data_IF_284927334244
#
_entry.id   IF_284927334244
#
_cell.length_a   1.000
_cell.length_b   1.000
_cell.length_c   1.000
_cell.angle_alpha   90.00
_cell.angle_beta   90.00
_cell.angle_gamma   90.00
#
_symmetry.space_group_name_H-M   'P 1'
#
loop_
_entity.id
_entity.type
_entity.pdbx_description
1 polymer ?
#
# COMPACT_ATOMS: atom_id res chain seq x y z
N UNK A 1 -12.01 -16.80 -28.23
CA UNK A 1 -13.91 -17.10 -27.95
C UNK A 1 -13.56 -18.09 -26.98
N UNK A 2 -13.01 -17.99 -25.65
CA UNK A 2 -13.85 -18.02 -24.35
C UNK A 2 -14.68 -19.07 -23.30
N UNK A 3 -13.93 -19.13 -22.38
CA UNK A 3 -13.00 -18.84 -21.10
C UNK A 3 -12.94 -20.15 -19.90
N UNK A 4 -11.85 -19.66 -19.62
CA UNK A 4 -11.84 -20.38 -18.19
C UNK A 4 -12.17 -19.75 -16.86
N UNK A 5 -13.21 -20.20 -16.35
CA UNK A 5 -13.45 -19.91 -15.34
C UNK A 5 -14.42 -21.28 -14.62
N UNK A 6 -14.22 -21.51 -12.64
CA UNK A 6 -13.25 -21.37 -11.93
C UNK A 6 -13.25 -22.77 -11.02
N UNK A 7 -11.79 -22.83 -10.86
CA UNK A 7 -11.94 -24.27 -9.76
C UNK A 7 -12.62 -24.09 -8.51
N UNK A 8 -13.46 -25.02 -7.82
CA UNK A 8 -13.97 -25.35 -6.89
C UNK A 8 -13.11 -25.59 -5.73
N UNK A 9 -13.62 -25.18 -4.67
CA UNK A 9 -12.22 -26.24 -3.38
C UNK A 9 -13.11 -27.41 -2.93
N UNK A 10 -11.97 -28.40 -3.02
CA UNK A 10 -12.18 -29.99 -2.77
C UNK A 10 -12.54 -29.96 -1.45
N UNK A 11 -13.38 -30.92 -0.89
CA UNK A 11 -13.97 -31.42 0.29
C UNK A 11 -14.77 -33.14 -0.36
N UNK A 12 -14.78 -33.73 0.85
CA UNK A 12 -13.61 -34.94 0.87
C UNK A 12 -13.88 -36.31 0.10
N UNK A 13 -12.92 -37.17 -0.17
CA UNK A 13 -12.73 -38.32 -1.01
C UNK A 13 -13.15 -39.50 -0.02
N UNK A 14 -14.83 -39.65 -0.22
CA UNK A 14 -15.20 -40.74 -0.31
C UNK A 14 -15.95 -40.94 -1.38
N UNK A 15 -15.41 -41.26 -2.27
CA UNK A 15 -16.27 -42.20 -3.81
C UNK A 15 -17.06 -41.24 -4.67
N UNK A 16 -17.71 -39.83 -4.54
CA UNK A 16 -18.37 -39.09 -4.84
C UNK A 16 -17.78 -38.18 -6.29
N UNK A 17 -18.37 -38.15 -7.02
CA UNK A 17 -17.63 -36.75 -8.25
C UNK A 17 -19.08 -35.65 -7.93
N UNK A 18 -18.83 -34.24 -7.64
CA UNK A 18 -19.44 -33.50 -7.68
C UNK A 18 -19.00 -32.65 -9.05
N UNK A 19 -20.45 -32.55 -9.79
CA UNK A 19 -20.91 -31.69 -10.59
C UNK A 19 -21.66 -30.42 -10.26
N UNK A 20 -21.09 -29.06 -10.63
CA UNK A 20 -21.32 -28.07 -10.82
C UNK A 20 -22.35 -27.70 -11.90
N UNK A 21 -23.52 -27.86 -12.10
CA UNK A 21 -24.77 -27.53 -12.80
C UNK A 21 -25.16 -25.91 -12.76
N UNK A 22 -23.66 -25.54 -13.48
CA UNK A 22 -24.51 -24.26 -13.81
C UNK A 22 -25.03 -24.67 -15.65
N UNK A 23 -26.51 -23.79 -15.37
CA UNK A 23 -27.63 -23.67 -16.48
C UNK A 23 -27.61 -25.32 -17.75
N UNK A 24 -28.95 -25.66 -17.40
CA UNK A 24 -29.75 -26.51 -17.94
C UNK A 24 -30.88 -26.92 -17.01
N UNK A 25 -31.82 -26.73 -17.57
CA UNK A 25 -33.17 -27.17 -16.57
C UNK A 25 -33.90 -28.38 -16.88
N UNK A 26 -33.27 -29.36 -17.56
CA UNK A 26 -34.04 -30.14 -18.20
C UNK A 26 -33.74 -31.65 -17.72
N UNK A 27 -33.21 -31.54 -17.01
CA UNK A 27 -32.78 -33.16 -15.94
C UNK A 27 -33.68 -33.07 -14.80
N UNK A 28 -34.08 -32.19 -14.07
CA UNK A 28 -34.84 -32.45 -12.66
C UNK A 28 -36.37 -32.69 -12.83
N UNK A 29 -36.87 -33.70 -11.78
CA UNK A 29 -38.19 -33.72 -11.66
C UNK A 29 -38.64 -32.12 -10.78
N UNK A 30 -40.17 -32.07 -11.24
CA UNK A 30 -40.73 -31.06 -10.83
C UNK A 30 -40.90 -30.30 -9.45
N UNK A 31 -40.57 -31.43 -8.30
CA UNK A 31 -40.49 -31.19 -7.02
C UNK A 31 -39.24 -31.04 -6.41
N UNK A 32 -38.40 -31.62 -7.16
CA UNK A 32 -36.56 -30.99 -7.11
C UNK A 32 -36.87 -29.48 -7.03
N UNK A 33 -37.05 -29.14 -7.88
CA UNK A 33 -37.12 -27.95 -8.55
C UNK A 33 -37.89 -26.33 -7.27
N UNK A 34 -38.86 -27.06 -6.88
CA UNK A 34 -39.22 -26.01 -5.71
C UNK A 34 -38.72 -25.58 -4.45
N UNK A 35 -37.86 -27.06 -4.03
CA UNK A 35 -36.88 -27.20 -3.35
C UNK A 35 -35.72 -26.32 -3.05
N UNK A 36 -35.69 -26.03 -4.60
CA UNK A 36 -34.01 -24.90 -4.66
C UNK A 36 -34.76 -23.84 -5.08
N UNK A 37 -35.50 -23.31 -4.94
CA UNK A 37 -36.51 -22.10 -5.11
C UNK A 37 -35.28 -20.84 -3.97
N UNK A 38 -34.52 -19.46 -4.14
CA UNK A 38 -34.13 -19.09 -3.32
C UNK A 38 -32.70 -18.93 -2.57
N UNK A 39 -32.31 -20.14 -3.36
CA UNK A 39 -30.51 -20.64 -3.03
C UNK A 39 -29.72 -20.26 -4.37
N UNK A 40 -28.40 -19.45 -4.05
CA UNK A 40 -26.88 -19.50 -4.95
C UNK A 40 -26.44 -20.45 -5.91
N UNK A 41 -26.25 -21.19 -5.32
CA UNK A 41 -25.87 -22.48 -6.16
C UNK A 41 -26.56 -23.77 -5.33
N UNK A 42 -27.13 -24.77 -6.44
CA UNK A 42 -27.30 -25.99 -5.73
C UNK A 42 -26.66 -26.99 -6.59
N UNK A 43 -26.26 -28.59 -6.06
CA UNK A 43 -25.27 -29.15 -6.29
C UNK A 43 -26.19 -30.53 -5.99
N UNK A 44 -25.80 -31.35 -7.21
CA UNK A 44 -26.20 -32.35 -7.75
C UNK A 44 -24.79 -33.49 -7.41
N UNK A 45 -25.66 -35.01 -5.88
CA UNK A 45 -24.54 -35.16 -5.02
C UNK A 45 -25.19 -36.68 -5.99
N UNK A 46 -24.46 -37.21 -7.60
CA UNK A 46 -24.36 -38.43 -7.72
C UNK A 46 -23.63 -39.61 -6.90
N UNK A 47 -24.05 -39.84 -6.16
CA UNK A 47 -23.09 -41.45 -5.51
C UNK A 47 -23.93 -43.08 -6.28
N UNK A 48 -23.23 -43.68 -6.99
CA UNK A 48 -24.13 -44.89 -7.99
C UNK A 48 -25.17 -45.51 -7.60
N UNK A 49 -26.09 -45.04 -6.07
CA UNK A 49 -27.01 -45.67 -5.90
C UNK A 49 -28.36 -44.74 -5.87
N UNK A 50 -28.13 -43.70 -5.32
CA UNK A 50 -28.78 -42.18 -4.99
C UNK A 50 -29.03 -41.15 -5.50
N UNK A 51 -29.25 -40.06 -5.99
CA UNK A 51 -29.47 -38.79 -6.68
C UNK A 51 -29.33 -37.90 -5.18
N UNK A 52 -29.13 -36.91 -4.75
CA UNK A 52 -29.31 -36.29 -3.64
C UNK A 52 -29.03 -34.89 -4.18
N UNK A 53 -30.03 -33.95 -3.91
CA UNK A 53 -29.91 -32.30 -4.44
C UNK A 53 -29.47 -31.81 -2.88
N UNK A 54 -28.19 -30.86 -2.81
CA UNK A 54 -27.96 -30.30 -1.54
C UNK A 54 -27.98 -28.51 -1.85
N UNK A 55 -29.30 -27.47 -1.15
CA UNK A 55 -28.88 -26.57 -1.35
C UNK A 55 -28.24 -25.95 -0.21
N UNK A 56 -27.28 -25.03 -0.31
CA UNK A 56 -26.75 -23.63 0.36
C UNK A 56 -27.44 -22.87 0.80
N UNK A 57 -28.14 -22.68 2.12
CA UNK A 57 -29.17 -20.81 2.60
C UNK A 57 -28.15 -19.98 2.59
N UNK A 58 -28.68 -18.89 2.05
CA UNK A 58 -27.96 -17.42 2.39
C UNK A 58 -28.63 -17.48 3.44
N UNK A 59 -27.19 -16.88 4.69
CA UNK A 59 -27.16 -16.59 5.72
C UNK A 59 -28.11 -15.30 5.64
N UNK A 60 -29.43 -15.74 6.97
CA UNK A 60 -29.91 -14.45 6.79
C UNK A 60 -29.78 -13.09 7.06
N UNK A 61 -30.30 -12.23 6.37
CA UNK A 61 -29.52 -10.76 6.94
C UNK A 61 -29.54 -10.32 8.11
N UNK A 62 -30.25 -11.27 9.41
CA UNK A 62 -30.46 -10.97 10.79
C UNK A 62 -29.17 -11.89 11.23
N UNK A 63 -28.44 -12.64 10.38
CA UNK A 63 -27.32 -13.27 11.14
C UNK A 63 -26.37 -12.66 10.66
N UNK A 64 -26.30 -11.68 10.59
CA UNK A 64 -24.85 -10.46 10.31
C UNK A 64 -25.38 -9.65 11.64
N UNK A 65 -24.35 -10.87 13.04
CA UNK A 65 -24.58 -10.07 14.21
C UNK A 65 -23.38 -8.92 14.05
N UNK A 66 -23.69 -7.51 14.85
CA UNK A 66 -22.88 -6.66 15.07
C UNK A 66 -21.74 -6.84 14.53
N UNK A 67 -20.50 -6.34 13.45
CA UNK A 67 -19.37 -6.65 13.44
C UNK A 67 -18.76 -6.90 14.79
N UNK A 68 -18.19 -8.49 14.88
CA UNK A 68 -17.18 -9.00 15.93
C UNK A 68 -16.63 -7.69 16.26
N UNK A 69 -16.65 -6.95 16.93
CA UNK A 69 -15.51 -6.00 17.45
C UNK A 69 -13.59 -6.45 17.52
N UNK A 70 -13.11 -6.26 16.62
CA UNK A 70 -12.13 -6.50 16.59
C UNK A 70 -10.95 -5.64 17.22
N UNK A 71 -10.81 -6.77 18.78
CA UNK A 71 -10.54 -6.05 20.40
C UNK A 71 -8.76 -5.69 19.29
N UNK A 72 -8.31 -4.53 19.23
CA UNK A 72 -6.92 -4.41 19.02
C UNK A 72 -6.09 -4.74 20.07
N UNK A 73 -5.08 -5.27 20.37
CA UNK A 73 -4.46 -5.28 21.58
C UNK A 73 -3.27 -4.34 21.78
N UNK A 74 -2.78 -4.22 22.95
CA UNK A 74 -2.16 -3.53 23.73
C UNK A 74 -2.04 -1.44 23.63
N UNK A 75 -3.14 -1.26 22.24
CA UNK A 75 -3.06 0.37 22.10
C UNK A 75 -4.52 0.88 22.47
N UNK A 76 -5.45 0.08 23.04
CA UNK A 76 -6.25 0.49 23.88
C UNK A 76 -6.53 1.95 24.64
N UNK A 77 -5.52 2.05 25.17
CA UNK A 77 -4.85 3.70 25.78
C UNK A 77 -5.09 4.91 24.80
N UNK A 78 -4.08 4.41 23.63
CA UNK A 78 -3.72 5.28 22.71
C UNK A 78 -4.51 5.46 21.77
N UNK A 79 -5.35 4.65 21.04
CA UNK A 79 -6.29 5.06 20.30
C UNK A 79 -7.57 5.30 21.21
N UNK A 80 -7.85 5.52 22.03
CA UNK A 80 -9.05 5.88 22.87
C UNK A 80 -8.46 7.88 23.18
N UNK A 81 -7.49 7.99 23.02
CA UNK A 81 -7.19 9.26 23.33
C UNK A 81 -7.20 10.24 21.76
N UNK A 82 -6.54 9.15 20.61
CA UNK A 82 -6.81 9.59 19.10
C UNK A 82 -8.07 10.08 19.30
N UNK A 83 -9.07 8.77 19.48
CA UNK A 83 -10.57 9.23 19.55
C UNK A 83 -10.88 10.00 20.43
N UNK A 84 -10.44 10.82 21.15
CA UNK A 84 -11.20 11.39 22.06
C UNK A 84 -10.60 12.62 21.81
N UNK A 85 -9.91 13.25 21.16
CA UNK A 85 -9.13 14.56 20.52
C UNK A 85 -9.60 14.45 19.29
N UNK A 86 -10.14 13.71 18.66
CA UNK A 86 -10.82 14.27 17.14
C UNK A 86 -12.24 13.79 17.20
N UNK A 87 -12.85 13.70 18.59
CA UNK A 87 -14.55 13.76 18.65
C UNK A 87 -14.53 15.13 19.51
N UNK A 88 -13.74 16.05 19.77
CA UNK A 88 -13.58 17.13 20.53
C UNK A 88 -13.14 18.04 19.62
N UNK A 89 -12.65 17.96 18.60
CA UNK A 89 -12.08 18.71 17.59
C UNK A 89 -13.19 18.89 16.13
N UNK A 90 -13.28 19.97 16.42
CA UNK A 90 -13.93 20.84 14.84
C UNK A 90 -12.85 21.11 14.00
N UNK A 91 -12.30 21.74 14.35
CA UNK A 91 -11.46 21.91 12.95
C UNK A 91 -9.79 21.13 12.72
N UNK A 92 -9.64 19.77 11.81
CA UNK A 92 -8.46 18.95 12.13
C UNK A 92 -7.89 19.00 10.63
N UNK A 93 -6.26 19.40 10.52
CA UNK A 93 -5.35 19.40 10.00
C UNK A 93 -4.48 17.69 9.50
N UNK A 94 -4.90 17.43 8.47
CA UNK A 94 -4.62 15.88 8.06
C UNK A 94 -3.21 16.52 7.48
N UNK A 95 -1.84 15.64 7.84
CA UNK A 95 -1.19 15.78 6.89
C UNK A 95 -0.15 14.29 6.36
N UNK A 96 0.82 14.74 5.70
CA UNK A 96 1.58 13.30 5.43
C UNK A 96 2.66 14.14 4.48
N UNK A 97 3.80 12.98 4.55
CA UNK A 97 5.17 13.49 3.88
C UNK A 97 5.17 14.21 2.40
N UNK A 98 6.82 14.83 2.05
CA UNK A 98 6.57 15.83 1.25
C UNK A 98 6.66 14.98 -0.08
N UNK A 99 6.60 13.61 -0.05
CA UNK A 99 6.53 13.01 -1.49
C UNK A 99 5.48 11.68 -1.68
N UNK A 100 4.04 12.04 -1.72
CA UNK A 100 3.28 11.52 -1.18
C UNK A 100 2.95 9.96 -2.03
N UNK A 101 2.94 9.05 -1.58
CA UNK A 101 2.27 7.73 -2.42
C UNK A 101 1.00 7.65 -1.91
N UNK A 102 0.48 6.27 -2.74
CA UNK A 102 -0.77 5.73 -2.28
C UNK A 102 -1.13 5.10 -0.77
N UNK A 103 -0.40 4.91 0.11
CA UNK A 103 -0.83 4.86 1.59
C UNK A 103 -0.72 6.41 1.93
N UNK A 104 -0.07 7.09 1.95
CA UNK A 104 -0.26 8.07 2.42
C UNK A 104 -1.73 8.97 1.92
N UNK A 105 -1.82 9.27 0.58
CA UNK A 105 -3.01 10.19 0.06
C UNK A 105 -4.41 9.37 0.71
N UNK A 106 -4.34 7.89 0.31
CA UNK A 106 -5.45 7.20 0.56
C UNK A 106 -5.76 7.49 2.26
N UNK A 107 -5.08 7.28 2.90
CA UNK A 107 -4.64 7.04 4.50
C UNK A 107 -5.40 8.86 4.36
N UNK A 108 -5.09 9.55 4.30
CA UNK A 108 -5.19 10.94 4.57
C UNK A 108 -6.52 11.63 4.04
N UNK A 109 -7.10 10.99 2.57
CA UNK A 109 -8.41 10.90 2.08
C UNK A 109 -9.47 10.42 3.11
N UNK A 110 -9.02 9.16 3.08
CA UNK A 110 -10.37 8.42 4.09
C UNK A 110 -10.81 9.23 5.30
N UNK A 111 -9.36 9.61 5.65
CA UNK A 111 -9.59 9.67 7.14
C UNK A 111 -10.59 11.40 6.92
N UNK A 112 -10.15 12.19 5.87
CA UNK A 112 -10.84 12.97 5.78
C UNK A 112 -12.12 13.09 5.52
N UNK A 113 -12.69 12.07 4.55
CA UNK A 113 -14.20 11.70 3.98
C UNK A 113 -15.16 11.36 5.49
N UNK A 114 -14.40 10.67 6.41
CA UNK A 114 -14.81 10.26 7.44
C UNK A 114 -15.05 11.64 8.52
N UNK A 115 -14.41 12.18 9.00
CA UNK A 115 -14.64 13.49 9.78
C UNK A 115 -15.37 14.67 8.99
N UNK A 116 -15.55 14.42 7.92
CA UNK A 116 -16.42 15.55 7.24
C UNK A 116 -17.86 14.81 7.16
N UNK A 117 -17.81 13.16 7.03
CA UNK A 117 -19.30 12.64 6.98
C UNK A 117 -19.55 12.64 9.22
N UNK A 118 -18.29 12.86 10.01
CA UNK A 118 -19.36 13.26 11.43
C UNK A 118 -19.12 15.00 11.48
N UNK A 119 -19.73 15.68 10.47
CA UNK A 119 -19.67 17.09 10.59
C UNK A 119 -18.55 18.20 10.87
N UNK A 120 -16.81 17.64 10.74
CA UNK A 120 -16.25 18.38 10.95
C UNK A 120 -15.26 18.85 9.97
N UNK A 121 -14.37 19.51 10.44
CA UNK A 121 -13.92 20.51 9.35
C UNK A 121 -12.15 19.99 9.13
N UNK A 122 -12.43 19.26 7.98
CA UNK A 122 -10.73 18.22 7.59
C UNK A 122 -10.16 18.75 6.51
N UNK A 123 -8.84 19.60 6.60
CA UNK A 123 -8.04 19.96 5.62
C UNK A 123 -6.78 19.04 5.21
N UNK A 124 -6.90 18.05 4.17
CA UNK A 124 -5.18 17.84 3.77
C UNK A 124 -4.89 18.57 3.54
N UNK A 125 -2.97 18.10 3.83
CA UNK A 125 -1.90 19.07 2.98
C UNK A 125 -0.82 18.41 3.33
N UNK A 126 -0.43 18.25 1.60
CA UNK A 126 1.42 17.51 1.42
C UNK A 126 1.73 18.77 0.99
N UNK A 127 3.23 18.42 1.07
CA UNK A 127 3.83 19.86 0.00
C UNK A 127 4.50 19.40 -0.91
N UNK A 128 3.89 19.97 -2.31
CA UNK A 128 4.67 20.00 -3.26
C UNK A 128 3.54 19.46 -4.36
N UNK A 129 3.76 19.43 -5.80
CA UNK A 129 2.87 18.67 -6.94
C UNK A 129 2.19 17.12 -6.11
N UNK A 130 1.26 16.89 -6.06
CA UNK A 130 0.98 15.32 -5.96
C UNK A 130 1.32 14.49 -7.37
N UNK A 131 1.23 13.41 -7.23
CA UNK A 131 1.89 12.39 -8.19
C UNK A 131 0.35 12.10 -9.06
N UNK A 132 0.46 11.67 -10.46
CA UNK A 132 -0.22 11.77 -11.30
C UNK A 132 -1.58 10.73 -11.36
N UNK A 133 -0.69 9.21 -11.14
CA UNK A 133 -1.13 8.33 -10.92
C UNK A 133 -2.33 8.27 -10.06
N UNK A 134 -1.98 9.38 -9.16
CA UNK A 134 -3.40 9.03 -8.25
C UNK A 134 -4.55 10.29 -8.18
N UNK A 135 -4.66 10.83 -9.25
CA UNK A 135 -5.69 11.53 -9.97
C UNK A 135 -6.83 11.05 -9.90
N UNK A 136 -6.91 9.89 -9.68
CA UNK A 136 -8.40 9.33 -9.74
C UNK A 136 -8.55 9.09 -8.32
N UNK A 137 -8.22 9.27 -7.27
CA UNK A 137 -8.71 9.30 -5.52
C UNK A 137 -9.70 10.65 -5.30
N UNK A 138 -10.93 10.15 -4.86
CA UNK A 138 -12.12 10.66 -4.60
C UNK A 138 -11.83 11.43 -3.48
N UNK A 139 -11.82 12.94 -3.61
CA UNK A 139 -11.56 13.97 -2.79
C UNK A 139 -10.29 15.37 -3.19
N UNK A 140 -9.47 14.47 -3.62
CA UNK A 140 -7.89 14.59 -4.11
C UNK A 140 -8.19 16.71 -4.51
N UNK A 141 -9.14 17.26 -5.06
CA UNK A 141 -9.35 18.48 -5.11
C UNK A 141 -9.04 19.07 -3.86
N UNK A 142 -9.05 18.35 -2.63
CA UNK A 142 -8.79 19.10 -1.17
C UNK A 142 -7.56 19.57 -0.69
N UNK A 143 -6.31 19.24 -1.86
CA UNK A 143 -4.72 19.62 -1.93
C UNK A 143 -4.63 20.73 -2.03
N UNK A 144 -3.30 21.91 -2.05
CA UNK A 144 -2.71 22.72 -3.05
C UNK A 144 -3.06 24.13 -2.13
N UNK A 145 -4.06 24.15 -1.02
CA UNK A 145 -4.08 25.10 -0.02
C UNK A 145 -2.59 25.38 1.03
N UNK A 146 -2.91 26.33 1.75
CA UNK A 146 -2.04 26.13 2.42
C UNK A 146 -2.61 25.49 3.71
N UNK A 147 -2.22 25.13 4.48
CA UNK A 147 -2.63 24.26 6.04
C UNK A 147 -2.77 25.49 6.99
N UNK A 148 -4.14 25.21 7.48
CA UNK A 148 -4.92 26.24 8.56
C UNK A 148 -3.69 26.07 9.44
N UNK A 149 -3.76 27.73 10.14
CA UNK A 149 -2.33 27.86 11.38
C UNK A 149 -3.61 27.58 12.84
N UNK A 150 -5.01 27.32 12.65
CA UNK A 150 -5.57 27.25 13.95
C UNK A 150 -6.25 26.14 14.00
N UNK A 151 -6.02 24.88 13.44
CA UNK A 151 -6.70 23.41 14.19
C UNK A 151 -6.76 23.47 14.96
N UNK A 152 -7.88 22.84 15.88
CA UNK A 152 -7.97 22.23 17.08
C UNK A 152 -7.25 20.65 17.23
N UNK A 153 -6.83 20.29 15.98
CA UNK A 153 -5.79 18.96 15.97
C UNK A 153 -5.36 18.93 14.64
N UNK A 154 -3.85 18.11 15.12
CA UNK A 154 -3.49 17.93 13.63
C UNK A 154 -3.07 16.44 13.32
N UNK A 155 -3.52 15.65 12.71
CA UNK A 155 -3.28 14.03 12.43
C UNK A 155 -1.94 14.38 11.42
N UNK A 156 -0.83 13.52 12.01
CA UNK A 156 0.32 13.67 10.82
C UNK A 156 0.10 11.83 10.48
N UNK A 157 -0.28 11.59 9.04
CA UNK A 157 -0.46 10.29 8.39
C UNK A 157 0.94 9.67 7.85
N UNK A 158 1.26 8.50 8.18
CA UNK A 158 2.43 7.59 6.80
C UNK A 158 3.30 9.10 7.13
N UNK A 159 3.89 9.66 8.45
CA UNK A 159 5.12 10.76 8.40
C UNK A 159 4.98 10.72 10.01
N UNK A 160 5.90 9.79 11.05
CA UNK A 160 6.53 10.21 12.15
C UNK A 160 6.90 11.57 13.01
N UNK A 161 7.15 12.45 11.50
CA UNK A 161 7.96 13.56 11.97
C UNK A 161 7.33 15.18 11.45
N UNK A 162 7.47 16.38 11.70
CA UNK A 162 6.99 17.33 11.30
C UNK A 162 7.76 17.68 9.61
N UNK A 163 9.22 17.91 10.33
CA UNK A 163 10.26 17.74 9.11
C UNK A 163 10.50 16.68 7.91
N UNK A 164 9.26 15.96 8.08
CA UNK A 164 9.40 15.02 6.64
C UNK A 164 7.59 15.35 5.80
N UNK A 165 6.82 16.13 6.47
CA UNK A 165 6.09 17.28 5.77
C UNK A 165 6.74 18.19 5.25
N UNK A 166 7.22 19.43 5.63
CA UNK A 166 8.19 19.98 4.92
C UNK A 166 8.94 21.03 6.23
N UNK A 167 10.15 21.26 6.22
CA UNK A 167 10.80 21.75 6.85
C UNK A 167 9.95 23.28 8.00
N UNK A 168 9.06 23.97 6.70
CA UNK A 168 8.45 25.14 7.16
C UNK A 168 7.04 24.56 8.52
N UNK A 169 6.65 23.52 7.83
CA UNK A 169 5.54 22.77 8.64
C UNK A 169 5.25 22.93 10.10
N UNK A 170 4.28 22.98 10.65
CA UNK A 170 4.10 23.51 11.96
C UNK A 170 2.62 22.99 12.49
N UNK A 171 2.91 22.09 13.18
CA UNK A 171 1.65 21.28 13.48
C UNK A 171 1.06 22.34 14.59
N UNK A 172 -0.73 22.15 14.35
CA UNK A 172 -1.38 22.99 15.36
C UNK A 172 -2.23 22.35 16.00
N UNK A 173 -3.02 22.79 17.10
CA UNK A 173 -3.30 21.86 18.25
C UNK A 173 -3.17 20.39 18.66
N UNK A 174 -3.48 20.08 18.86
CA UNK A 174 -3.22 18.49 19.53
C UNK A 174 -2.79 17.84 18.60
N UNK A 175 -1.72 17.01 19.04
CA UNK A 175 -0.73 16.49 17.60
C UNK A 175 -1.06 14.94 17.83
N UNK A 176 -1.48 14.54 17.12
CA UNK A 176 -1.70 12.94 16.90
C UNK A 176 -0.93 12.74 15.59
N UNK A 177 -0.11 11.10 15.75
CA UNK A 177 0.56 10.62 14.47
C UNK A 177 0.17 8.84 14.37
N UNK A 178 -0.12 8.72 13.02
CA UNK A 178 -0.79 7.85 12.85
C UNK A 178 0.33 6.55 11.75
N UNK A 179 0.99 5.66 12.29
CA UNK A 179 2.24 5.65 11.40
C UNK A 179 2.40 4.06 11.18
N UNK A 180 3.20 2.98 10.18
CA UNK A 180 3.44 1.39 10.49
C UNK A 180 4.70 1.75 9.87
N UNK A 181 5.22 2.82 10.07
CA UNK A 181 7.39 3.15 9.84
C UNK A 181 7.78 2.65 10.83
N UNK A 182 8.69 1.64 10.86
CA UNK A 182 9.91 1.84 12.19
C UNK A 182 10.66 2.99 12.51
N UNK A 183 9.70 3.76 13.09
CA UNK A 183 10.34 5.02 13.68
C UNK A 183 10.43 5.44 14.96
N UNK A 184 11.67 5.85 15.81
CA UNK A 184 11.75 5.30 17.16
C UNK A 184 11.36 6.81 18.06
N UNK A 185 11.06 7.48 17.80
CA UNK A 185 10.31 8.66 18.28
C UNK A 185 9.69 9.67 17.43
N UNK A 186 8.49 9.88 17.64
CA UNK A 186 7.73 10.97 16.96
C UNK A 186 7.00 11.77 18.09
N UNK A 187 7.41 12.97 18.06
CA UNK A 187 6.78 14.22 19.05
C UNK A 187 5.71 14.49 19.26
N UNK A 188 4.51 13.66 18.51
CA UNK A 188 3.05 13.61 18.90
C UNK A 188 2.66 13.40 19.98
N UNK A 189 1.71 14.44 20.62
CA UNK A 189 0.65 14.29 21.90
C UNK A 189 0.16 13.03 21.94
N UNK A 190 -0.24 11.91 20.76
CA UNK A 190 -0.86 10.43 20.60
C UNK A 190 0.03 10.25 19.27
N UNK A 191 0.84 9.34 19.57
CA UNK A 191 1.25 8.74 18.49
C UNK A 191 1.03 6.96 18.45
N UNK A 192 0.61 6.12 17.77
CA UNK A 192 -0.04 5.21 17.59
C UNK A 192 0.36 4.89 16.29
N UNK A 193 1.72 4.06 16.97
CA UNK A 193 2.35 3.33 15.46
C UNK A 193 2.19 1.86 15.87
N UNK A 194 2.28 0.81 14.67
CA UNK A 194 1.73 -0.58 14.54
C UNK A 194 2.75 -0.68 13.40
N UNK A 195 3.64 -1.39 13.67
CA UNK A 195 5.16 -2.05 12.68
C UNK A 195 3.95 -3.22 11.95
N UNK A 196 3.15 -3.84 12.76
CA UNK A 196 2.92 -5.11 12.02
C UNK A 196 1.68 -5.21 11.07
N UNK A 197 1.21 -3.95 10.97
CA UNK A 197 0.25 -3.59 9.58
C UNK A 197 1.26 -2.99 8.60
N UNK A 198 0.08 -3.67 7.43
CA UNK A 198 0.70 -3.35 6.08
C UNK A 198 0.88 -1.72 5.70
N UNK A 199 0.03 -1.33 5.68
CA UNK A 199 0.10 0.17 5.35
C UNK A 199 -0.53 1.20 7.09
N UNK A 200 -0.56 2.23 6.66
CA UNK A 200 -1.18 3.59 7.56
C UNK A 200 -2.59 3.20 7.40
N UNK A 201 -2.88 2.94 6.11
CA UNK A 201 -4.63 2.78 5.19
C UNK A 201 -5.18 1.50 6.44
N UNK A 202 -4.31 0.87 6.63
CA UNK A 202 -4.70 -0.47 7.55
C UNK A 202 -5.09 0.18 9.56
N UNK A 203 -4.29 0.70 9.78
CA UNK A 203 -4.84 1.65 11.08
C UNK A 203 -5.67 2.69 10.62
N UNK A 204 -5.81 3.28 10.03
CA UNK A 204 -6.71 4.39 9.52
C UNK A 204 -8.46 3.77 9.58
N UNK A 205 -8.67 2.39 8.79
CA UNK A 205 -9.69 1.61 8.99
C UNK A 205 -9.97 1.27 9.81
N UNK A 206 -9.04 1.04 11.10
CA UNK A 206 -8.98 0.51 12.34
C UNK A 206 -9.74 1.67 13.47
N UNK A 207 -9.17 2.82 13.03
CA UNK A 207 -9.65 3.86 13.38
C UNK A 207 -11.01 4.51 13.19
N UNK A 208 -11.74 4.26 11.81
CA UNK A 208 -12.85 4.69 11.14
C UNK A 208 -13.86 3.88 12.19
N UNK A 209 -13.39 2.39 12.20
CA UNK A 209 -14.62 2.43 13.23
C UNK A 209 -14.64 2.26 14.70
N UNK A 210 -13.75 2.86 15.42
CA UNK A 210 -13.71 3.62 16.86
C UNK A 210 -14.16 4.93 16.94
N UNK A 211 -14.04 5.12 15.39
CA UNK A 211 -15.09 6.46 15.53
C UNK A 211 -16.34 6.53 15.12
N UNK A 212 -16.93 5.37 14.99
CA UNK A 212 -18.29 5.27 14.39
C UNK A 212 -18.77 5.79 12.52
N UNK A 213 -17.28 5.70 12.33
CA UNK A 213 -17.64 6.50 10.83
C UNK A 213 -17.65 5.26 9.68
N UNK A 214 -19.01 5.63 8.80
CA UNK A 214 -19.22 4.21 8.43
C UNK A 214 -17.82 4.18 6.72
N UNK A 215 -18.20 2.93 6.81
CA UNK A 215 -16.81 3.35 5.32
C UNK A 215 -17.30 3.18 3.84
N UNK A 216 -18.06 4.37 3.22
CA UNK A 216 -18.15 4.66 2.12
C UNK A 216 -17.66 4.21 0.84
N UNK A 217 -17.97 3.86 -0.29
CA UNK A 217 -17.17 3.75 -1.60
C UNK A 217 -16.23 4.57 -1.89
N UNK A 218 -15.87 5.51 -1.63
CA UNK A 218 -15.02 7.12 -1.65
C UNK A 218 -13.83 6.38 -0.64
N UNK A 219 -14.27 6.33 0.51
CA UNK A 219 -13.56 6.04 1.98
C UNK A 219 -12.79 4.24 1.42
N UNK A 220 -13.80 3.57 0.98
CA UNK A 220 -13.24 2.51 0.59
C UNK A 220 -12.28 2.00 -0.71
N UNK A 221 -12.23 3.22 -1.91
CA UNK A 221 -11.36 3.58 -2.88
C UNK A 221 -10.00 3.86 -2.06
N UNK A 222 -10.13 4.86 -1.56
CA UNK A 222 -8.99 5.48 -0.59
C UNK A 222 -7.97 4.53 0.03
N UNK A 223 -8.57 3.74 1.16
CA UNK A 223 -8.47 3.03 1.67
C UNK A 223 -7.80 1.66 1.06
N UNK A 224 -8.52 1.30 0.02
CA UNK A 224 -8.20 0.05 -0.86
C UNK A 224 -6.76 0.19 -2.08
N UNK A 225 -6.52 1.83 -2.04
CA UNK A 225 -5.27 1.92 -2.32
C UNK A 225 -4.27 1.95 -1.87
N UNK A 226 -4.60 2.76 -0.46
CA UNK A 226 -3.62 2.59 0.37
C UNK A 226 -3.07 1.26 0.73
N UNK A 227 -3.34 0.26 1.16
CA UNK A 227 -3.01 -1.11 1.18
C UNK A 227 -2.64 -2.09 -0.19
N UNK A 228 -3.19 -1.58 -1.03
CA UNK A 228 -2.92 -2.54 -2.48
C UNK A 228 -1.37 -1.68 -2.81
N UNK A 229 -1.00 -0.23 -2.47
CA UNK A 229 0.19 0.45 -3.54
C UNK A 229 1.62 -0.05 -2.37
N UNK A 230 1.37 -0.49 -0.94
CA UNK A 230 2.13 -0.53 0.03
C UNK A 230 2.48 -2.31 0.67
N UNK A 231 1.70 -2.63 0.08
CA UNK A 231 1.87 -4.27 -0.51
C UNK A 231 2.10 -4.98 -1.48
N UNK A 232 2.46 -3.82 -2.27
CA UNK A 232 3.44 -4.16 -4.06
C UNK A 232 1.93 -4.86 -4.51
N UNK A 233 0.70 -4.38 -4.96
CA UNK A 233 -0.08 -5.18 -4.58
C UNK A 233 -0.05 -6.73 -4.11
N UNK A 234 0.10 -6.93 -2.91
CA UNK A 234 -0.08 -8.10 -1.77
C UNK A 234 1.15 -9.00 -2.30
N UNK A 235 2.26 -9.09 -2.81
CA UNK A 235 3.24 -9.49 -3.03
C UNK A 235 4.46 -9.48 -2.17
N UNK A 236 4.30 -8.02 -1.42
CA UNK A 236 5.30 -7.90 -0.49
C UNK A 236 5.04 -8.71 0.72
N UNK A 237 6.55 -8.50 1.38
CA UNK A 237 6.46 -9.31 3.01
C UNK A 237 5.32 -8.71 4.23
N UNK A 238 4.96 -7.74 3.84
CA UNK A 238 3.96 -6.87 5.02
C UNK A 238 2.99 -7.17 4.50
N UNK A 239 2.15 -8.12 3.53
CA UNK A 239 1.29 -8.69 3.24
C UNK A 239 0.42 -10.02 4.10
N UNK A 240 -0.10 -9.19 5.13
CA UNK A 240 -0.86 -10.37 6.34
C UNK A 240 -2.17 -11.02 6.29
N UNK A 241 -2.46 -11.66 7.28
CA UNK A 241 -4.10 -11.94 6.73
C UNK A 241 -5.12 -10.75 7.34
N UNK A 242 -4.74 -9.65 7.98
CA UNK A 242 -5.33 -8.65 8.40
C UNK A 242 -5.38 -7.80 7.40
N UNK A 243 -4.35 -7.45 6.27
CA UNK A 243 -4.51 -6.92 5.38
C UNK A 243 -5.35 -7.09 4.10
N UNK A 244 -5.50 -8.22 3.71
CA UNK A 244 -6.47 -9.25 2.96
C UNK A 244 -7.80 -8.92 3.79
N UNK A 245 -8.15 -9.48 4.87
CA UNK A 245 -9.41 -8.76 5.10
C UNK A 245 -10.02 -8.14 4.99
N UNK A 246 -9.37 -7.33 5.66
CA UNK A 246 -9.52 -5.68 5.26
C UNK A 246 -10.11 -5.33 3.71
N UNK A 247 -9.04 -5.71 2.70
CA UNK A 247 -9.09 -5.39 1.48
C UNK A 247 -10.47 -6.05 1.42
N UNK A 248 -10.72 -7.10 1.65
CA UNK A 248 -12.28 -8.04 1.31
C UNK A 248 -13.26 -7.00 2.04
N UNK A 249 -13.26 -6.72 2.74
CA UNK A 249 -14.44 -5.69 3.47
C UNK A 249 -14.50 -4.44 2.58
N UNK A 250 -13.54 -3.58 1.84
CA UNK A 250 -13.46 -2.54 1.44
C UNK A 250 -14.12 -2.47 -0.09
N UNK A 251 -13.73 -4.19 -0.74
CA UNK A 251 -14.68 -4.70 -1.99
C UNK A 251 -16.02 -4.96 -1.60
N UNK A 252 -16.26 -5.06 -0.62
CA UNK A 252 -18.08 -5.26 -0.15
C UNK A 252 -18.25 -3.55 0.33
N UNK A 253 -17.43 -3.11 0.87
CA UNK A 253 -17.66 -1.33 0.46
C UNK A 253 -18.02 -0.93 -0.36
N UNK A 254 -17.69 -1.43 -1.57
CA UNK A 254 -17.24 -0.60 -2.80
C UNK A 254 -16.27 -0.29 -3.59
N UNK A 255 -14.89 -0.22 -3.26
CA UNK A 255 -14.07 -0.32 -3.55
C UNK A 255 -13.84 -1.25 -5.12
N UNK A 256 -13.18 -0.59 -6.19
CA UNK A 256 -12.99 -1.73 -7.15
C UNK A 256 -11.59 -1.74 -7.60
N UNK A 257 -10.84 -2.76 -7.24
CA UNK A 257 -9.45 -3.61 -7.46
C UNK A 257 -8.93 -3.51 -9.16
N UNK A 258 -9.62 -3.82 -9.78
CA UNK A 258 -8.98 -3.28 -11.38
C UNK A 258 -9.22 -2.29 -11.19
N UNK A 259 -10.11 -1.51 -11.10
CA UNK A 259 -9.94 -0.09 -11.79
C UNK A 259 -9.13 0.89 -11.31
N UNK A 260 -8.97 0.28 -9.41
CA UNK A 260 -7.96 0.84 -9.01
C UNK A 260 -6.69 0.94 -9.47
N UNK A 261 -6.23 -0.76 -9.69
CA UNK A 261 -5.07 -1.51 -10.26
C UNK A 261 -4.47 -0.49 -12.19
N UNK A 262 -5.37 -0.48 -12.52
CA UNK A 262 -5.06 0.19 -13.52
C UNK A 262 -4.80 1.92 -13.27
N UNK A 263 -5.62 2.39 -12.57
CA UNK A 263 -5.03 3.67 -11.86
C UNK A 263 -3.92 4.22 -11.89
N UNK A 264 -3.46 2.88 -10.74
CA UNK A 264 -1.77 2.94 -10.09
C UNK A 264 -0.79 2.46 -11.48
N UNK A 265 -1.37 1.75 -11.87
CA UNK A 265 -0.06 1.04 -12.45
C UNK A 265 -0.36 0.87 -14.50
N UNK A 266 -1.50 1.21 -14.62
CA UNK A 266 -1.90 1.32 -16.10
C UNK A 266 -2.08 2.36 -16.85
N UNK A 267 -1.83 3.23 -16.05
CA UNK A 267 -1.63 4.80 -16.49
C UNK A 267 -0.74 5.73 -16.81
N UNK A 268 0.75 4.84 -16.60
CA UNK A 268 2.28 5.79 -17.39
C UNK A 268 2.04 6.43 -18.17
N UNK A 269 3.00 7.54 -18.47
CA UNK A 269 3.32 8.37 -19.80
C UNK A 269 3.89 7.40 -20.45
N UNK A 270 4.62 7.62 -21.82
CA UNK A 270 5.44 7.01 -22.86
C UNK A 270 6.79 7.05 -22.45
N UNK A 271 6.46 8.40 -21.77
CA UNK A 271 7.99 9.11 -21.14
C UNK A 271 8.64 8.35 -19.97
N UNK A 272 7.68 8.02 -18.85
CA UNK A 272 7.99 6.70 -17.92
C UNK A 272 8.15 5.60 -18.53
N UNK A 273 7.65 5.03 -19.47
CA UNK A 273 7.92 3.75 -19.94
C UNK A 273 9.06 3.40 -20.93
N UNK A 274 9.51 4.92 -21.88
CA UNK A 274 10.77 5.26 -22.16
C UNK A 274 11.76 4.97 -21.58
N UNK A 275 12.07 5.74 -19.77
CA UNK A 275 13.06 5.95 -18.47
C UNK A 275 13.10 4.72 -18.22
N UNK A 276 11.81 3.62 -17.82
CA UNK A 276 12.59 2.66 -17.73
C UNK A 276 13.01 1.76 -18.50
N UNK A 277 12.72 0.85 -19.82
CA UNK A 277 13.47 0.90 -20.46
C UNK A 277 14.96 1.48 -20.76
N UNK A 278 15.11 2.73 -21.04
CA UNK A 278 16.06 3.40 -20.84
C UNK A 278 17.62 3.05 -19.38
N UNK A 279 17.22 2.61 -17.98
CA UNK A 279 17.26 2.06 -17.25
C UNK A 279 17.35 0.54 -17.12
N UNK A 280 16.92 0.09 -17.79
CA UNK A 280 16.80 -1.67 -17.87
C UNK A 280 17.94 -2.27 -19.00
N UNK A 281 17.79 -1.06 -19.94
CA UNK A 281 19.14 -1.36 -21.07
C UNK A 281 20.42 -0.79 -20.41
N UNK A 282 20.30 0.10 -19.30
CA UNK A 282 21.85 0.33 -18.81
C UNK A 282 22.49 -0.54 -17.70
N UNK A 283 21.61 -1.78 -16.77
CA UNK A 283 22.25 -2.17 -15.71
C UNK A 283 23.34 -2.74 -15.57
N UNK A 284 23.89 -2.71 -14.09
CA UNK A 284 25.45 -3.07 -13.97
C UNK A 284 25.25 -4.45 -13.26
N UNK A 285 25.45 -5.25 -13.40
CA UNK A 285 25.81 -6.71 -12.39
C UNK A 285 27.01 -6.89 -11.61
N UNK A 286 26.80 -7.28 -10.70
CA UNK A 286 27.93 -7.45 -9.87
C UNK A 286 27.88 -8.44 -8.82
N UNK A 287 29.03 -8.79 -8.15
CA UNK A 287 28.58 -10.17 -6.66
C UNK A 287 28.09 -11.12 -7.53
N UNK A 288 28.33 -11.53 -8.85
CA UNK A 288 28.14 -12.83 -8.94
C UNK A 288 26.10 -12.91 -9.60
N UNK A 289 26.22 -11.34 -9.63
CA UNK A 289 24.53 -11.18 -10.09
C UNK A 289 23.38 -10.40 -8.57
N UNK A 290 24.09 -10.67 -7.79
CA UNK A 290 23.34 -10.57 -6.57
C UNK A 290 23.08 -9.24 -6.52
N UNK A 291 23.80 -7.98 -6.65
CA UNK A 291 23.86 -6.93 -6.80
C UNK A 291 23.76 -6.48 -8.22
N UNK A 292 22.43 -5.88 -8.45
CA UNK A 292 22.52 -4.94 -9.58
C UNK A 292 22.29 -3.47 -9.20
N UNK A 293 22.55 -2.44 -10.00
CA UNK A 293 22.59 -1.10 -10.48
C UNK A 293 22.59 -0.42 -11.43
N UNK A 294 22.26 0.86 -11.65
CA UNK A 294 22.12 1.61 -12.51
C UNK A 294 21.94 2.85 -11.86
N UNK A 295 21.53 3.93 -12.79
CA UNK A 295 21.97 5.27 -12.78
C UNK A 295 20.87 5.87 -13.79
N UNK A 296 19.98 6.76 -13.28
CA UNK A 296 19.15 8.00 -13.99
C UNK A 296 19.81 9.11 -14.03
N UNK A 297 20.33 9.56 -15.25
CA UNK A 297 21.05 10.95 -15.72
C UNK A 297 20.25 11.87 -15.95
N UNK A 298 20.63 13.28 -15.96
CA UNK A 298 20.07 14.54 -16.29
C UNK A 298 19.45 14.12 -17.37
N UNK A 299 20.08 14.37 -18.65
CA UNK A 299 20.07 13.73 -20.03
C UNK A 299 18.64 12.72 -19.92
N UNK A 300 18.62 12.34 -19.24
CA UNK A 300 17.51 10.78 -19.47
C UNK A 300 16.47 11.30 -18.68
N UNK A 301 16.42 12.21 -17.85
CA UNK A 301 14.90 12.83 -17.45
C UNK A 301 14.86 13.78 -18.12
N UNK A 302 15.20 14.77 -19.06
CA UNK A 302 15.28 15.83 -20.17
C UNK A 302 14.25 14.91 -21.27
N UNK A 303 15.13 13.50 -21.61
CA UNK A 303 14.47 13.15 -22.79
C UNK A 303 12.76 12.66 -22.33
N UNK A 304 12.83 11.94 -21.12
CA UNK A 304 11.41 11.14 -20.39
C UNK A 304 10.33 12.51 -20.16
N UNK A 305 10.82 13.64 -20.49
CA UNK A 305 9.85 14.70 -20.63
C UNK A 305 10.09 15.03 -18.84
N UNK A 306 10.77 14.92 -18.31
CA UNK A 306 11.26 15.97 -16.67
C UNK A 306 11.22 14.30 -15.60
N UNK A 307 11.89 14.40 -14.48
CA UNK A 307 11.49 13.69 -13.31
C UNK A 307 10.34 13.20 -12.55
N UNK A 308 9.23 14.17 -13.44
CA UNK A 308 7.74 13.83 -12.85
C UNK A 308 7.19 12.27 -13.41
N UNK A 309 7.89 11.84 -14.49
CA UNK A 309 7.44 10.63 -15.52
C UNK A 309 8.87 9.87 -15.15
N UNK A 310 9.07 9.95 -13.88
CA UNK A 310 10.18 8.50 -12.75
C UNK A 310 8.85 7.50 -12.63
N UNK A 311 9.20 6.71 -13.24
CA UNK A 311 8.13 5.79 -12.46
C UNK A 311 8.79 4.97 -11.12
N UNK A 312 7.28 5.23 -9.91
CA UNK A 312 7.94 4.86 -8.70
C UNK A 312 8.54 3.36 -8.65
N UNK A 313 7.62 2.32 -9.37
CA UNK A 313 8.11 0.77 -9.90
C UNK A 313 9.62 0.79 -9.91
N UNK A 314 10.33 1.57 -10.72
CA UNK A 314 11.33 1.39 -11.20
C UNK A 314 12.48 0.98 -10.61
N UNK A 315 12.48 1.61 -9.14
CA UNK A 315 13.63 0.48 -8.23
C UNK A 315 13.38 -0.96 -7.85
N UNK A 316 12.10 -1.40 -7.72
CA UNK A 316 11.95 -2.72 -7.29
C UNK A 316 11.93 -3.34 -9.09
N UNK A 317 11.63 -2.90 -10.33
CA UNK A 317 11.93 -3.68 -11.18
C UNK A 317 13.51 -3.82 -11.64
N UNK A 318 14.52 -3.41 -11.03
CA UNK A 318 16.01 -3.65 -10.82
C UNK A 318 15.82 -4.74 -10.05
N UNK A 319 15.50 -4.96 -9.15
CA UNK A 319 15.55 -6.40 -8.21
C UNK A 319 14.56 -7.55 -8.87
N UNK A 320 13.48 -7.58 -9.71
CA UNK A 320 13.05 -8.46 -10.53
C UNK A 320 13.53 -9.67 -11.03
N UNK A 321 15.42 -9.38 -11.50
CA UNK A 321 15.71 -9.83 -12.13
C UNK A 321 16.21 -11.58 -11.03
N UNK A 322 16.20 -12.69 -12.20
CA UNK A 322 16.81 -13.76 -10.87
C UNK A 322 17.71 -13.69 -10.27
N UNK A 323 17.72 -14.30 -8.93
CA UNK A 323 19.14 -14.21 -8.44
C UNK A 323 19.76 -13.00 -7.40
N UNK A 324 19.40 -11.69 -8.21
CA UNK A 324 19.05 -10.37 -7.48
C UNK A 324 19.01 -10.32 -6.04
N UNK A 325 19.76 -10.07 -5.12
CA UNK A 325 19.19 -10.05 -3.96
C UNK A 325 19.43 -8.20 -3.25
N UNK A 326 19.73 -7.39 -3.69
CA UNK A 326 20.45 -6.15 -3.65
C UNK A 326 20.19 -5.13 -5.41
N UNK A 327 19.23 -4.30 -5.09
CA UNK A 327 19.15 -3.33 -6.25
C UNK A 327 19.32 -2.38 -5.77
N UNK A 328 20.11 -1.61 -6.40
CA UNK A 328 20.61 0.05 -6.27
C UNK A 328 20.45 0.76 -7.57
N UNK A 329 19.50 2.18 -7.58
CA UNK A 329 19.43 2.65 -8.54
C UNK A 329 19.29 4.32 -8.00
N UNK A 330 20.56 5.20 -8.97
CA UNK A 330 21.07 6.35 -8.39
C UNK A 330 20.13 7.51 -9.65
N UNK A 331 19.83 8.30 -8.82
CA UNK A 331 19.23 9.49 -9.40
C UNK A 331 19.82 10.94 -9.44
N UNK A 332 20.47 10.96 -10.14
CA UNK A 332 21.21 12.84 -10.81
C UNK A 332 19.50 13.76 -11.21
N UNK A 333 18.87 13.97 -10.48
CA UNK A 333 17.61 14.89 -10.57
C UNK A 333 17.81 16.28 -10.19
N UNK A 334 17.14 17.48 -10.50
CA UNK A 334 17.14 18.76 -10.35
C UNK A 334 16.59 18.93 -8.27
N UNK A 335 16.23 18.25 -7.97
CA UNK A 335 16.44 18.08 -6.60
C UNK A 335 17.56 17.80 -5.43
N UNK A 336 18.47 16.98 -6.88
CA UNK A 336 19.81 16.97 -5.92
C UNK A 336 20.27 15.17 -6.77
N UNK A 337 21.03 14.92 -6.16
CA UNK A 337 21.57 13.65 -6.43
C UNK A 337 20.97 12.26 -4.81
N UNK A 338 20.52 11.60 -5.39
CA UNK A 338 19.51 10.50 -4.55
C UNK A 338 20.03 9.01 -4.89
N UNK A 339 19.93 7.99 -3.93
CA UNK A 339 19.88 6.43 -3.84
C UNK A 339 18.69 6.29 -3.65
N UNK A 340 17.66 5.17 -4.17
CA UNK A 340 16.91 3.77 -4.05
C UNK A 340 17.42 3.01 -4.25
N UNK A 341 16.96 2.09 -3.19
CA UNK A 341 18.02 0.94 -2.15
C UNK A 341 16.53 -0.36 -2.46
N UNK A 342 16.57 -1.47 -2.87
CA UNK A 342 15.69 -2.24 -2.80
C UNK A 342 16.02 -3.51 -2.20
N UNK A 343 15.91 -4.78 -1.38
CA UNK A 343 16.50 -6.28 -1.14
C UNK A 343 15.34 -6.92 -1.28
N UNK A 344 16.13 -8.22 -1.49
CA UNK A 344 14.67 -9.08 -2.25
C UNK A 344 14.36 -9.76 -0.76
N UNK A 345 15.40 -10.46 0.00
CA UNK A 345 14.98 -11.04 1.57
C UNK A 345 15.99 -10.81 2.82
N UNK A 346 17.29 -10.81 2.25
CA UNK A 346 18.23 -10.64 3.52
C UNK A 346 18.85 -9.28 3.75
N UNK A 347 19.38 -8.42 2.84
CA UNK A 347 19.73 -7.40 3.60
C UNK A 347 18.76 -6.41 3.41
N UNK A 348 19.43 -5.73 5.09
CA UNK A 348 18.64 -4.46 5.28
C UNK A 348 18.78 -3.47 4.79
N UNK A 349 18.27 -3.06 3.99
CA UNK A 349 18.59 -1.76 3.37
C UNK A 349 18.16 -0.44 3.84
N UNK A 350 17.38 -0.34 4.73
CA UNK A 350 17.07 0.66 5.89
C UNK A 350 18.69 1.13 6.59
N UNK A 351 19.33 -0.16 7.28
CA UNK A 351 20.10 0.31 7.70
C UNK A 351 21.74 0.51 6.85
N UNK A 352 21.85 0.20 5.34
CA UNK A 352 22.27 0.66 4.53
C UNK A 352 22.03 2.24 4.21
N UNK A 353 21.03 2.41 4.34
CA UNK A 353 20.49 3.78 3.86
C UNK A 353 21.01 4.52 5.00
N UNK A 354 21.08 4.31 6.01
CA UNK A 354 20.79 5.02 7.56
C UNK A 354 22.94 5.77 7.57
N UNK A 355 23.36 4.89 7.17
CA UNK A 355 24.84 5.29 6.57
C UNK A 355 25.62 6.63 6.16
N UNK A 356 24.48 6.62 5.15
CA UNK A 356 24.42 7.90 4.49
C UNK A 356 23.33 8.54 4.37
N UNK A 357 22.93 8.84 5.72
CA UNK A 357 22.01 10.57 6.13
C UNK A 357 20.47 9.63 5.63
N UNK A 358 20.29 8.33 5.22
CA UNK A 358 18.79 8.47 4.75
C UNK A 358 18.09 7.40 5.71
N UNK A 359 17.01 6.72 5.02
CA UNK A 359 16.41 5.73 6.03
C UNK A 359 14.94 4.91 5.21
N UNK A 360 14.47 4.24 5.65
CA UNK A 360 13.29 3.31 4.89
C UNK A 360 13.27 2.09 5.57
N UNK A 361 12.25 1.12 5.17
CA UNK A 361 12.10 -0.14 5.62
C UNK A 361 13.20 -1.31 5.08
N UNK A 362 13.38 -2.05 6.08
CA UNK A 362 14.54 -3.10 5.67
C UNK A 362 14.46 -3.71 4.06
N UNK A 363 13.14 -3.85 3.67
CA UNK A 363 13.64 -3.85 2.32
C UNK A 363 13.65 -3.02 1.11
N UNK A 364 13.24 -1.47 1.46
CA UNK A 364 12.79 -0.59 0.77
C UNK A 364 13.48 0.88 1.96
N UNK A 365 14.69 1.62 1.24
CA UNK A 365 14.95 2.24 1.58
C UNK A 365 15.69 3.16 0.85
N UNK A 366 16.33 4.75 1.85
CA UNK A 366 16.84 4.98 0.61
C UNK A 366 17.69 6.55 1.21
N UNK A 367 18.68 7.31 0.27
CA UNK A 367 19.36 8.50 1.11
C UNK A 367 19.69 9.39 -0.09
N UNK A 368 19.19 10.68 0.31
CA UNK A 368 19.93 11.90 -0.40
C UNK A 368 21.24 12.35 -0.08
N UNK A 369 22.23 12.58 -0.62
CA UNK A 369 23.75 13.31 -0.86
C UNK A 369 23.64 14.78 -1.43
N UNK A 370 24.59 15.36 -0.93
CA UNK A 370 24.58 16.22 -1.59
C UNK A 370 26.12 16.25 -2.61
N UNK A 371 26.30 16.60 -4.02
CA UNK A 371 27.56 16.73 -4.69
C UNK A 371 27.92 18.22 -4.58
N UNK A 372 29.02 18.09 -3.58
CA UNK A 372 29.29 19.74 -3.53
C UNK A 372 30.24 20.21 -4.36
N UNK A 373 30.70 19.41 -4.98
CA UNK A 373 32.27 19.57 -5.76
C UNK A 373 31.97 18.38 -6.99
N UNK A 374 32.60 18.94 -7.91
CA UNK A 374 32.96 18.11 -9.38
C UNK A 374 33.51 16.80 -8.85
N UNK A 375 32.94 15.75 -8.82
CA UNK A 375 33.29 14.43 -8.77
C UNK A 375 32.60 13.52 -7.36
N UNK A 376 31.92 14.58 -6.61
CA UNK A 376 31.67 14.24 -5.01
C UNK A 376 30.75 13.23 -5.57
N UNK A 377 29.60 13.44 -6.34
CA UNK A 377 28.54 12.27 -6.87
C UNK A 377 29.06 11.09 -7.39
N UNK A 378 30.39 10.86 -7.79
CA UNK A 378 31.14 10.13 -8.43
C UNK A 378 31.64 8.99 -6.56
N UNK A 379 32.29 9.60 -5.89
CA UNK A 379 33.13 9.54 -4.90
C UNK A 379 32.20 8.85 -4.20
N UNK A 380 30.56 9.76 -4.01
CA UNK A 380 29.10 8.77 -2.78
C UNK A 380 28.64 7.52 -3.36
N UNK A 381 28.62 7.62 -5.29
CA UNK A 381 27.95 6.34 -5.72
C UNK A 381 29.46 5.14 -4.80
N UNK A 382 30.67 5.82 -5.64
CA UNK A 382 30.99 4.56 -5.05
C UNK A 382 31.62 3.37 -3.73
N UNK A 383 31.37 4.99 -2.39
CA UNK A 383 30.96 4.47 -0.89
C UNK A 383 30.00 3.64 -1.04
N UNK A 384 28.80 4.00 -1.97
CA UNK A 384 27.32 3.25 -1.53
C UNK A 384 27.46 1.55 -2.30
N UNK A 385 28.45 1.99 -3.76
CA UNK A 385 28.40 0.44 -4.20
C UNK A 385 29.73 -0.48 -3.48
N UNK A 386 30.35 0.16 -2.45
CA UNK A 386 30.94 -0.80 -1.68
C UNK A 386 30.48 -0.99 -1.06
N UNK A 387 29.89 -0.51 0.03
CA UNK A 387 28.85 -0.64 1.59
C UNK A 387 27.82 -1.67 0.49
N UNK A 388 27.11 -1.27 -0.52
CA UNK A 388 26.26 -2.95 -1.33
C UNK A 388 26.85 -3.57 -1.31
N UNK A 389 28.27 -3.87 -2.15
CA UNK A 389 28.85 -4.57 -2.29
C UNK A 389 29.52 -5.76 -0.62
N UNK A 390 29.54 -5.12 0.20
CA UNK A 390 29.87 -5.82 1.70
C UNK A 390 28.84 -6.31 2.15
N UNK A 391 27.31 -5.86 2.09
CA UNK A 391 26.77 -6.44 2.52
C UNK A 391 26.19 -7.80 1.74
N UNK A 392 25.65 -7.65 0.60
CA UNK A 392 25.69 -8.58 -0.58
C UNK A 392 26.68 -9.73 0.20
N UNK A 393 28.22 -8.99 0.17
CA UNK A 393 29.38 -10.71 0.40
C UNK A 393 29.28 -11.41 1.81
N UNK A 394 28.66 -10.61 2.63
CA UNK A 394 28.48 -10.68 4.29
C UNK A 394 27.10 -11.87 4.66
N UNK A 395 26.13 -12.07 3.37
CA UNK A 395 25.53 -13.15 3.21
C UNK A 395 26.36 -14.75 3.27
N UNK A 396 26.18 -15.74 3.96
CA UNK A 396 26.83 -16.51 3.58
C UNK A 396 26.31 -17.66 2.51
N UNK A 397 27.11 -18.20 1.74
CA UNK A 397 26.95 -18.78 0.32
C UNK A 397 26.60 -19.91 1.02
N UNK A 398 25.14 -20.43 0.63
CA UNK A 398 24.49 -21.40 0.69
C UNK A 398 23.12 -21.56 1.23
N UNK A 399 22.92 -20.29 1.64
CA UNK A 399 21.57 -20.24 1.82
C UNK A 399 20.41 -19.50 0.70
N UNK A 400 20.51 -20.10 -0.56
CA UNK A 400 19.72 -20.38 -1.36
C UNK A 400 18.58 -21.42 -1.59
N UNK A 401 17.14 -21.18 -1.18
CA UNK A 401 15.88 -21.99 -1.79
C UNK A 401 15.43 -21.48 -2.78
#
# INVERSE_FOLDING_TARGET
MGAPHPRCPALPTAGGRLVCIAGRHDALRHDQLQSARGHRHVYLVVDGRHNQLRATQRPSASALGKAPQMTLPPAAGILERIVRALSSAHSVLIAGHRRPDGDCLGSQLALRHALTALGKQAHCYNEGPLPPQYAFLPGLDCFGAAPPQNADATVMLDCSAPGRVSKEFRPAGVTICIDHHATDQSPADAAWIDRTASSTGELVFGLLGALGAPVTPEIATCLYTAILTDTGSFRYSNTSPRALEIAARLLEAGADPAAIATACYESRSPGSLWLEGAVLTSLRYECDGRLVWSEITPAMYDRAGGPENEPESLSSSLRAARGVELAVLFKRGPAGPRVSLRSKARVDVAALAARFGGGGHPRAAGAEFEASDAGAYDRRRDQILQAARQAVSALAPGAAD
#
